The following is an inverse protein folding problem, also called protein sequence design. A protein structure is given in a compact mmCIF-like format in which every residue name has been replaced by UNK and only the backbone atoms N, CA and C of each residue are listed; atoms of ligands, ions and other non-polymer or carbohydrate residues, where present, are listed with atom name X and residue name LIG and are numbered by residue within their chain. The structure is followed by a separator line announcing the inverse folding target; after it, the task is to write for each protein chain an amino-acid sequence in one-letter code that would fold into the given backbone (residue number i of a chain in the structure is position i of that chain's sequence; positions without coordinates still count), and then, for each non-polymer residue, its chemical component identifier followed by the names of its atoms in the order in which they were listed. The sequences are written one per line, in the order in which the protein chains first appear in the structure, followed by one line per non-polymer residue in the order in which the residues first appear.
data_IF_519387282957
#
_entry.id   IF_519387282957
#
_cell.length_a   1.000
_cell.length_b   1.000
_cell.length_c   1.000
_cell.angle_alpha   90.00
_cell.angle_beta   90.00
_cell.angle_gamma   90.00
#
_symmetry.space_group_name_H-M   'P 1'
#
loop_
_entity.id
_entity.type
_entity.pdbx_description
1 polymer ?
#
# COMPACT_ATOMS: atom_id res chain seq x y z
N UNK A 1 17.58 25.54 13.61
CA UNK A 1 17.52 24.54 12.45
C UNK A 1 16.82 23.73 12.78
N UNK A 2 15.72 23.35 11.62
CA UNK A 2 14.62 22.48 11.66
C UNK A 2 15.27 21.27 11.31
N UNK A 3 14.67 20.09 12.16
CA UNK A 3 15.10 18.74 11.91
C UNK A 3 14.99 18.12 10.26
N UNK A 4 15.52 17.46 10.04
CA UNK A 4 15.46 16.72 9.31
C UNK A 4 13.97 15.61 9.31
N UNK A 5 13.21 15.41 8.02
CA UNK A 5 11.83 14.71 8.00
C UNK A 5 12.18 13.73 7.15
N UNK A 6 11.81 12.77 7.92
CA UNK A 6 11.59 11.19 6.63
C UNK A 6 10.41 11.52 5.59
N UNK A 7 10.49 11.90 4.67
CA UNK A 7 9.31 11.58 3.27
C UNK A 7 9.30 10.18 3.00
N UNK A 8 8.36 9.67 2.37
CA UNK A 8 8.33 8.67 1.45
C UNK A 8 7.25 8.71 0.94
N UNK A 9 6.91 7.87 -0.58
CA UNK A 9 6.80 7.98 -1.25
C UNK A 9 6.68 6.11 -2.43
N UNK A 10 5.48 5.59 -2.32
CA UNK A 10 5.22 4.28 -2.92
C UNK A 10 5.00 4.42 -4.50
N UNK A 11 6.04 4.04 -4.93
CA UNK A 11 6.40 3.76 -6.55
C UNK A 11 5.18 2.03 -6.82
N UNK A 12 4.18 2.73 -7.72
CA UNK A 12 3.30 0.93 -8.29
C UNK A 12 4.27 0.57 -9.17
N UNK A 13 4.75 -0.19 -9.72
CA UNK A 13 5.14 -1.04 -11.19
C UNK A 13 4.79 -2.32 -11.12
N UNK A 14 4.45 -2.38 -12.47
CA UNK A 14 4.51 -3.97 -13.01
C UNK A 14 5.07 -4.30 -13.17
N UNK A 15 5.49 -5.85 -12.97
CA UNK A 15 6.37 -6.69 -12.59
C UNK A 15 6.10 -7.88 -14.01
N UNK A 16 6.99 -8.67 -14.98
CA UNK A 16 6.87 -9.93 -15.82
C UNK A 16 8.13 -10.72 -15.00
N UNK A 17 7.80 -11.88 -14.44
CA UNK A 17 8.42 -13.07 -14.03
C UNK A 17 9.22 -14.11 -15.55
N UNK A 18 10.19 -14.29 -15.96
CA UNK A 18 10.54 -15.08 -16.90
C UNK A 18 10.21 -16.62 -16.87
N UNK A 19 9.53 -17.68 -17.62
CA UNK A 19 8.95 -18.96 -17.49
C UNK A 19 9.86 -19.11 -16.46
N UNK A 20 8.57 -20.05 -15.90
CA UNK A 20 8.52 -21.13 -14.38
C UNK A 20 8.90 -20.05 -13.11
N UNK A 21 9.06 -18.77 -12.92
CA UNK A 21 8.69 -17.82 -12.02
C UNK A 21 7.16 -17.51 -11.43
N UNK A 22 6.21 -17.95 -12.55
CA UNK A 22 5.16 -17.27 -12.26
C UNK A 22 4.67 -18.25 -10.84
N UNK A 23 4.56 -19.34 -10.60
CA UNK A 23 4.04 -20.38 -10.08
C UNK A 23 4.68 -20.43 -8.82
N UNK A 24 5.57 -20.17 -8.86
CA UNK A 24 6.84 -19.80 -7.32
C UNK A 24 5.88 -18.36 -6.44
N UNK A 25 5.90 -17.62 -6.96
CA UNK A 25 5.60 -16.21 -6.55
C UNK A 25 3.95 -16.48 -6.21
N UNK A 26 3.11 -17.27 -7.22
CA UNK A 26 1.47 -17.41 -6.79
C UNK A 26 1.57 -18.77 -5.50
N UNK A 27 2.14 -19.44 -5.25
CA UNK A 27 2.78 -19.98 -4.40
C UNK A 27 3.29 -19.49 -3.56
N UNK A 28 4.06 -18.81 -3.19
CA UNK A 28 4.89 -17.88 -1.76
C UNK A 28 3.27 -16.92 -1.62
N UNK A 29 2.38 -16.32 -2.41
CA UNK A 29 1.17 -14.86 -2.32
C UNK A 29 0.49 -16.15 -1.45
N UNK A 30 0.10 -17.05 -1.60
CA UNK A 30 -0.65 -17.86 -1.62
C UNK A 30 -0.30 -18.13 -0.04
N UNK A 31 0.60 -18.80 0.22
CA UNK A 31 1.18 -19.51 1.17
C UNK A 31 1.44 -18.05 2.27
N UNK A 32 1.63 -17.23 2.10
CA UNK A 32 1.88 -15.69 2.68
C UNK A 32 0.45 -15.25 3.64
N UNK A 33 -0.61 -15.10 2.63
CA UNK A 33 -2.25 -14.79 3.08
C UNK A 33 -2.80 -15.83 3.67
N UNK A 34 -2.38 -17.32 3.79
CA UNK A 34 -3.22 -18.13 4.29
C UNK A 34 -2.49 -18.12 5.85
N UNK A 35 -1.16 -17.93 5.86
CA UNK A 35 -0.38 -17.71 6.97
C UNK A 35 -0.56 -16.38 7.66
N UNK A 36 -0.76 -15.33 7.17
CA UNK A 36 -1.28 -14.53 7.89
C UNK A 36 -2.75 -14.54 8.07
N UNK A 37 -3.57 -15.22 7.64
CA UNK A 37 -4.71 -15.63 8.40
C UNK A 37 -5.14 -16.42 9.25
N UNK A 38 -3.76 -17.63 9.24
CA UNK A 38 -4.00 -18.79 10.13
C UNK A 38 -3.36 -17.85 11.61
N UNK A 39 -2.46 -16.75 11.64
CA UNK A 39 -2.47 -15.59 13.11
C UNK A 39 -3.52 -14.97 13.17
N UNK A 40 -4.15 -14.55 12.14
CA UNK A 40 -5.32 -13.91 12.22
C UNK A 40 -6.56 -14.92 13.20
N UNK A 41 -7.20 -15.93 12.66
CA UNK A 41 -7.72 -16.45 13.70
C UNK A 41 -7.38 -17.23 14.58
N UNK A 42 -5.66 -17.35 15.30
CA UNK A 42 -5.11 -18.12 16.46
C UNK A 42 -5.61 -16.74 17.25
N UNK A 43 -5.76 -15.20 16.76
CA UNK A 43 -5.69 -14.21 17.89
C UNK A 43 -6.78 -13.59 17.91
N UNK A 44 -7.64 -13.62 17.14
CA UNK A 44 -9.25 -12.96 16.80
C UNK A 44 -9.66 -12.54 18.31
N UNK A 45 -10.06 -13.88 19.06
CA UNK A 45 -11.13 -14.09 20.24
C UNK A 45 -10.35 -13.52 21.38
N UNK A 46 -8.97 -13.16 21.01
CA UNK A 46 -8.40 -12.44 22.50
C UNK A 46 -8.55 -10.95 22.64
N UNK A 47 -8.74 -10.88 23.92
CA UNK A 47 -9.13 -9.27 24.53
C UNK A 47 -8.26 -8.45 23.77
N UNK A 48 -6.65 -8.41 23.90
CA UNK A 48 -6.00 -7.82 23.45
C UNK A 48 -4.82 -8.48 22.00
N UNK A 49 -4.38 -7.81 21.15
CA UNK A 49 -3.60 -8.20 20.06
C UNK A 49 -2.64 -9.17 20.76
N UNK A 50 -1.65 -10.02 20.84
CA UNK A 50 -0.87 -9.97 21.53
C UNK A 50 0.52 -9.47 20.67
N UNK A 51 1.87 -9.39 21.45
CA UNK A 51 3.10 -9.09 21.27
C UNK A 51 3.73 -9.77 20.30
N UNK A 52 4.12 -9.07 19.53
CA UNK A 52 5.11 -10.23 18.33
C UNK A 52 5.77 -11.17 18.86
N UNK A 53 6.46 -10.82 20.14
CA UNK A 53 7.49 -12.37 20.60
C UNK A 53 6.38 -13.17 21.00
N UNK A 54 5.34 -12.98 21.68
CA UNK A 54 4.16 -13.95 21.88
C UNK A 54 3.73 -14.76 20.71
N UNK A 55 3.57 -14.00 19.35
CA UNK A 55 3.24 -14.49 18.36
C UNK A 55 4.69 -15.80 17.81
N UNK A 56 5.71 -14.73 17.71
CA UNK A 56 6.55 -15.89 17.68
C UNK A 56 7.00 -16.92 18.12
N UNK A 57 6.80 -17.28 19.90
CA UNK A 57 6.63 -18.50 20.53
C UNK A 57 5.93 -19.22 19.55
N UNK A 58 4.44 -19.07 19.56
CA UNK A 58 3.20 -19.96 19.05
C UNK A 58 3.24 -20.40 17.54
N UNK A 59 3.64 -19.23 16.87
CA UNK A 59 3.79 -19.41 15.20
C UNK A 59 5.01 -19.58 14.80
N UNK A 60 6.23 -19.72 15.53
CA UNK A 60 7.31 -19.22 14.33
C UNK A 60 7.86 -20.77 13.77
N UNK A 61 7.69 -21.41 14.87
CA UNK A 61 8.16 -23.13 14.21
C UNK A 61 7.32 -23.58 13.06
N UNK A 62 6.08 -23.42 13.00
CA UNK A 62 5.17 -23.52 12.25
C UNK A 62 5.19 -23.05 10.61
N UNK A 63 5.07 -21.44 10.94
CA UNK A 63 5.62 -20.72 9.37
C UNK A 63 6.63 -21.31 8.96
N UNK A 64 7.78 -21.04 9.80
CA UNK A 64 9.39 -21.81 9.26
C UNK A 64 9.34 -23.29 8.57
N UNK A 65 8.38 -24.38 9.17
CA UNK A 65 8.29 -25.50 8.44
C UNK A 65 7.47 -25.58 6.96
N UNK A 66 6.76 -24.47 6.91
CA UNK A 66 6.08 -23.89 5.33
C UNK A 66 7.29 -23.40 4.34
N UNK A 67 8.68 -23.75 4.82
CA UNK A 67 9.70 -22.80 4.22
C UNK A 67 9.67 -21.47 4.17
N UNK A 68 9.11 -20.46 5.41
CA UNK A 68 9.10 -18.99 5.31
C UNK A 68 10.89 -18.40 5.59
N UNK A 69 11.24 -17.44 5.33
CA UNK A 69 12.41 -16.89 6.45
C UNK A 69 11.94 -16.29 7.26
N UNK A 70 13.05 -15.88 8.08
CA UNK A 70 12.73 -15.02 9.59
C UNK A 70 11.60 -14.05 9.65
N UNK A 71 12.29 -13.14 8.14
CA UNK A 71 11.62 -11.53 7.86
C UNK A 71 10.67 -12.21 7.40
N UNK A 72 10.37 -13.59 6.78
CA UNK A 72 9.00 -13.13 6.19
C UNK A 72 7.93 -13.52 7.91
N UNK A 73 8.56 -14.02 8.17
CA UNK A 73 7.57 -14.59 9.38
C UNK A 73 6.87 -13.68 10.48
N UNK A 74 8.28 -12.16 10.68
CA UNK A 74 7.85 -11.38 11.39
C UNK A 74 6.90 -10.15 10.25
N UNK A 75 6.79 -9.84 9.01
CA UNK A 75 5.79 -9.61 8.30
C UNK A 75 4.53 -10.36 8.22
N UNK A 76 4.65 -11.87 8.45
CA UNK A 76 3.17 -12.25 8.94
C UNK A 76 3.04 -11.45 9.77
N UNK A 77 3.87 -11.30 11.24
CA UNK A 77 3.07 -11.32 12.46
C UNK A 77 2.62 -9.68 12.47
N UNK A 78 3.35 -8.96 11.89
CA UNK A 78 3.16 -7.47 11.46
C UNK A 78 1.60 -7.26 11.00
N UNK A 79 1.61 -7.83 9.81
CA UNK A 79 0.54 -7.74 8.88
C UNK A 79 -0.68 -8.35 9.78
N UNK A 80 -0.86 -9.39 10.45
CA UNK A 80 -2.03 -10.19 11.28
C UNK A 80 -2.43 -9.09 12.30
N UNK A 81 -1.21 -8.15 12.84
CA UNK A 81 -1.82 -7.77 13.95
C UNK A 81 -2.69 -6.08 13.41
N UNK A 82 -1.83 -5.85 12.37
CA UNK A 82 -2.45 -4.21 11.85
C UNK A 82 -4.07 -4.98 11.38
N UNK A 83 -4.15 -5.92 10.52
CA UNK A 83 -5.41 -6.34 10.48
C UNK A 83 -6.68 -6.75 11.46
N UNK A 84 -5.93 -6.96 12.48
CA UNK A 84 -6.95 -7.44 13.97
C UNK A 84 -6.91 -6.30 14.42
N UNK A 85 -6.03 -5.41 14.36
CA UNK A 85 -6.46 -3.75 15.33
C UNK A 85 -7.33 -3.13 14.40
N UNK A 86 -6.96 -2.98 13.22
CA UNK A 86 -7.71 -2.06 12.31
C UNK A 86 -9.35 -2.79 12.75
N UNK A 87 -9.56 -4.04 12.04
CA UNK A 87 -10.89 -4.43 12.06
C UNK A 87 -11.36 -4.18 13.46
N UNK A 88 -11.13 -3.98 14.63
CA UNK A 88 -11.35 -4.02 15.89
C UNK A 88 -11.60 -3.12 16.00
N UNK A 89 -10.83 -1.83 15.79
CA UNK A 89 -11.51 -0.07 15.83
C UNK A 89 -12.27 0.12 14.98
N UNK A 90 -12.80 -0.57 14.16
CA UNK A 90 -13.42 -0.10 13.36
C UNK A 90 -15.16 -0.98 13.85
N UNK A 91 -14.71 -2.05 14.70
CA UNK A 91 -16.26 -2.72 15.39
C UNK A 91 -16.44 -3.65 13.93
N UNK A 92 -15.88 -4.13 13.38
CA UNK A 92 -15.68 -5.17 12.30
C UNK A 92 -16.11 -6.56 12.80
N UNK A 93 -16.25 -7.44 11.90
CA UNK A 93 -16.63 -8.70 12.12
C UNK A 93 -15.04 -9.29 12.02
N UNK A 94 -14.64 -10.56 12.58
CA UNK A 94 -13.46 -11.25 11.56
C UNK A 94 -13.09 -11.28 10.31
N UNK A 95 -12.16 -10.93 10.06
CA UNK A 95 -11.75 -10.50 8.48
C UNK A 95 -11.07 -11.90 7.88
N UNK A 96 -11.49 -11.80 6.61
CA UNK A 96 -10.96 -12.89 5.86
C UNK A 96 -10.37 -12.54 4.65
N UNK A 97 -8.72 -12.69 4.67
CA UNK A 97 -8.14 -12.25 3.49
C UNK A 97 -7.97 -12.79 2.22
N UNK A 98 -8.02 -12.01 1.33
CA UNK A 98 -8.36 -12.49 -0.26
C UNK A 98 -7.87 -12.18 -1.15
N UNK A 99 -6.88 -11.02 -1.05
CA UNK A 99 -5.51 -10.31 -1.53
C UNK A 99 -4.44 -11.15 -1.30
N UNK A 100 -4.09 -11.08 -2.57
CA UNK A 100 -2.37 -12.14 -2.43
C UNK A 100 -1.23 -10.72 -2.92
N UNK A 101 -1.24 -10.39 -1.39
CA UNK A 101 -0.29 -9.59 -1.28
C UNK A 101 0.93 -10.12 0.43
N UNK A 102 2.20 -10.06 -0.77
CA UNK A 102 3.10 -10.05 0.90
C UNK A 102 3.95 -8.63 1.05
N UNK A 103 3.89 -8.37 1.95
CA UNK A 103 5.48 -7.66 2.48
C UNK A 103 6.60 -7.95 2.40
N UNK A 104 7.72 -7.45 2.07
CA UNK A 104 8.90 -8.19 1.83
C UNK A 104 9.91 -6.98 2.42
N UNK A 105 10.68 -7.64 3.52
CA UNK A 105 11.89 -7.14 3.90
C UNK A 105 12.68 -6.43 3.01
N UNK A 106 13.39 -5.45 3.75
CA UNK A 106 14.95 -5.06 2.59
C UNK A 106 15.87 -6.38 2.65
N UNK A 107 15.71 -7.23 3.39
CA UNK A 107 16.94 -8.04 3.34
C UNK A 107 16.46 -9.17 2.72
N UNK A 108 15.31 -9.44 2.33
CA UNK A 108 14.85 -10.51 1.29
C UNK A 108 14.56 -9.94 0.10
N UNK A 109 14.66 -8.87 -0.53
CA UNK A 109 14.91 -8.54 -1.86
C UNK A 109 16.33 -8.24 -2.05
N UNK A 110 16.60 -7.63 -3.89
CA UNK A 110 17.42 -7.06 -4.44
C UNK A 110 17.45 -6.44 -5.47
N UNK A 111 17.29 -5.22 -5.10
CA UNK A 111 16.75 -4.20 -6.47
C UNK A 111 17.89 -3.90 -7.32
N UNK A 112 18.01 -3.60 -8.46
CA UNK A 112 18.69 -3.09 -9.12
C UNK A 112 18.06 -2.23 -10.55
N UNK A 113 18.26 -0.99 -9.84
CA UNK A 113 17.93 -0.05 -10.79
C UNK A 113 18.37 0.25 -12.29
N UNK A 114 19.37 -0.18 -12.61
CA UNK A 114 20.26 0.14 -13.89
C UNK A 114 19.10 -1.60 -14.71
N UNK A 115 19.49 -2.10 -14.38
CA UNK A 115 18.98 -3.60 -14.93
C UNK A 115 17.27 -3.14 -14.88
N UNK A 116 16.38 -2.62 -14.24
CA UNK A 116 15.27 -2.40 -13.98
C UNK A 116 14.74 -4.17 -13.38
N UNK A 117 15.56 -4.37 -12.83
CA UNK A 117 15.10 -5.79 -12.05
C UNK A 117 15.02 -5.75 -10.65
N UNK A 118 14.24 -6.82 -10.15
CA UNK A 118 14.13 -7.41 -8.40
C UNK A 118 14.34 -8.54 -8.15
N UNK A 119 15.28 -8.90 -7.66
CA UNK A 119 15.06 -10.57 -7.13
C UNK A 119 14.24 -10.54 -5.85
N UNK A 120 13.61 -11.54 -5.71
CA UNK A 120 12.99 -11.37 -4.58
C UNK A 120 12.87 -12.87 -3.91
N UNK A 121 13.22 -13.15 -2.18
CA UNK A 121 13.17 -13.92 -1.53
C UNK A 121 11.78 -15.15 -1.68
N UNK A 122 11.05 -16.23 -2.09
CA UNK A 122 10.41 -16.99 -1.81
C UNK A 122 10.69 -17.91 -0.82
N UNK A 123 9.70 -18.85 -0.57
CA UNK A 123 9.82 -20.05 0.43
C UNK A 123 10.47 -21.34 -0.29
N UNK A 124 11.37 -21.66 0.77
CA UNK A 124 12.36 -22.81 0.79
C UNK A 124 13.78 -21.94 0.28
N UNK A 125 14.15 -20.69 0.90
CA UNK A 125 15.34 -19.71 0.12
C UNK A 125 15.48 -19.68 -1.38
N UNK A 126 14.67 -19.93 -2.35
CA UNK A 126 14.50 -19.50 -3.58
C UNK A 126 14.03 -18.46 -3.70
N UNK A 127 14.79 -17.92 -4.99
CA UNK A 127 14.93 -16.63 -5.26
C UNK A 127 14.01 -16.49 -6.56
N UNK A 128 13.12 -15.66 -6.77
CA UNK A 128 12.84 -15.06 -8.19
C UNK A 128 12.85 -13.89 -8.81
N UNK A 129 13.38 -13.45 -9.61
CA UNK A 129 13.40 -12.52 -10.92
C UNK A 129 12.34 -11.80 -11.64
N UNK A 130 12.09 -10.48 -11.14
CA UNK A 130 10.93 -9.83 -12.04
C UNK A 130 11.90 -8.87 -12.72
N UNK A 131 10.92 -8.67 -13.64
CA UNK A 131 11.75 -7.49 -14.92
C UNK A 131 10.60 -5.93 -14.51
N UNK A 132 10.94 -5.27 -14.04
CA UNK A 132 10.58 -3.92 -13.43
C UNK A 132 9.67 -3.51 -15.09
N UNK A 133 8.46 -3.70 -15.72
CA UNK A 133 8.00 -2.65 -16.45
C UNK A 133 8.03 -1.09 -15.73
N UNK A 134 9.20 -0.23 -16.16
CA UNK A 134 9.96 0.90 -15.62
C UNK A 134 9.45 1.78 -16.82
N UNK A 135 8.69 3.01 -15.94
CA UNK A 135 8.26 4.12 -16.82
C UNK A 135 9.02 5.52 -16.25
N UNK A 136 9.58 6.31 -17.70
CA UNK A 136 9.98 7.46 -17.26
C UNK A 136 9.95 8.41 -15.88
N UNK A 137 8.51 8.74 -15.16
CA UNK A 137 7.89 8.95 -14.33
C UNK A 137 9.02 8.43 -13.21
N UNK A 138 9.18 7.46 -13.26
CA UNK A 138 10.23 6.90 -11.86
C UNK A 138 11.45 7.12 -11.94
N UNK A 139 12.10 7.60 -12.97
CA UNK A 139 13.06 7.95 -13.15
C UNK A 139 14.08 9.03 -12.20
N UNK A 140 12.76 9.90 -11.63
CA UNK A 140 12.85 10.55 -10.39
C UNK A 140 13.72 10.42 -9.08
N UNK A 141 13.64 8.95 -8.82
CA UNK A 141 14.11 8.00 -8.16
C UNK A 141 15.50 7.59 -7.90
N UNK A 142 15.83 7.61 -8.96
CA UNK A 142 17.46 7.07 -9.48
C UNK A 142 18.55 8.55 -9.42
N UNK A 143 17.53 9.69 -8.82
CA UNK A 143 19.00 10.79 -8.87
C UNK A 143 19.69 10.41 -7.55
N UNK A 144 19.98 9.32 -6.99
CA UNK A 144 20.43 9.30 -5.75
C UNK A 144 19.65 9.31 -4.61
N UNK A 145 19.43 10.51 -4.64
CA UNK A 145 18.69 11.22 -3.36
C UNK A 145 17.48 10.42 -2.57
N UNK A 146 17.58 9.15 -3.11
CA UNK A 146 16.00 8.37 -2.82
C UNK A 146 16.91 7.06 -2.70
N UNK A 147 15.99 6.74 -1.30
CA UNK A 147 16.63 4.76 -0.79
C UNK A 147 15.54 4.20 -0.63
N UNK A 148 15.63 3.01 -1.68
CA UNK A 148 14.66 2.08 -1.73
C UNK A 148 14.26 1.23 0.08
N UNK A 149 13.19 0.93 0.57
CA UNK A 149 13.12 0.70 1.46
C UNK A 149 12.06 -0.68 1.53
N UNK A 150 11.06 -0.69 2.35
CA UNK A 150 10.25 -2.38 2.03
C UNK A 150 9.33 -2.22 0.89
N UNK A 151 9.16 -3.34 0.33
CA UNK A 151 8.22 -3.50 -0.85
C UNK A 151 7.21 -4.20 -0.71
N UNK A 152 6.32 -3.99 -1.04
CA UNK A 152 4.69 -5.13 -1.41
C UNK A 152 4.95 -5.63 -2.85
N UNK A 153 4.75 -7.14 -3.01
CA UNK A 153 4.57 -7.88 -3.83
C UNK A 153 2.74 -8.08 -4.10
N UNK A 154 2.46 -8.04 -5.15
CA UNK A 154 1.25 -8.37 -5.33
C UNK A 154 0.88 -8.66 -6.39
N UNK A 155 -0.38 -9.60 -6.36
CA UNK A 155 -0.93 -10.30 -8.21
C UNK A 155 -1.97 -9.86 -7.55
N UNK A 156 -2.38 -9.22 -8.87
CA UNK A 156 -3.86 -8.69 -9.59
C UNK A 156 -4.31 -9.05 -10.75
N UNK A 157 -5.44 -8.55 -10.89
CA UNK A 157 -5.84 -9.38 -12.34
C UNK A 157 -5.20 -9.96 -13.39
N UNK A 158 -4.67 -10.83 -12.96
CA UNK A 158 -3.69 -11.98 -13.54
C UNK A 158 -1.76 -10.83 -14.26
N UNK A 159 -1.77 -10.41 -13.41
CA UNK A 159 -0.63 -9.10 -13.36
C UNK A 159 0.38 -9.53 -11.85
N UNK A 160 1.73 -9.29 -11.79
CA UNK A 160 2.37 -8.93 -10.28
C UNK A 160 2.17 -7.30 -10.59
N UNK A 161 2.80 -6.96 -9.45
CA UNK A 161 2.82 -5.28 -9.49
C UNK A 161 3.75 -5.33 -8.05
N UNK A 162 4.71 -4.58 -8.14
CA UNK A 162 5.89 -4.01 -6.99
C UNK A 162 5.53 -2.82 -6.44
N UNK A 163 5.28 -2.42 -5.47
CA UNK A 163 5.05 -1.35 -4.46
C UNK A 163 6.46 -1.32 -3.75
N UNK A 164 7.42 0.35 -4.53
CA UNK A 164 8.24 0.20 -3.99
C UNK A 164 8.59 1.50 -3.12
N UNK A 165 8.47 1.36 -2.12
CA UNK A 165 9.10 2.49 -1.16
C UNK A 165 10.21 3.21 -1.07
N UNK A 166 10.26 4.05 -1.47
CA UNK A 166 11.17 5.90 -1.50
C UNK A 166 11.03 6.37 -0.57
N UNK A 167 12.58 6.51 -0.04
CA UNK A 167 12.46 7.72 1.35
C UNK A 167 13.70 8.19 1.11
N UNK A 168 13.64 9.24 1.37
CA UNK A 168 14.75 10.81 1.58
C UNK A 168 13.89 11.46 2.74
N UNK A 169 15.33 11.96 3.62
CA UNK A 169 15.37 12.89 4.72
C UNK A 169 15.48 14.21 3.82
N UNK A 170 14.54 15.28 4.16
CA UNK A 170 14.27 16.63 3.91
C UNK A 170 14.76 17.30 5.15
N UNK A 171 15.24 18.76 4.60
CA UNK A 171 15.27 19.53 5.94
C UNK A 171 13.56 20.89 5.16
N UNK A 172 12.44 20.66 6.35
CA UNK A 172 11.70 21.19 5.86
C UNK A 172 11.81 22.99 5.93
N UNK A 173 11.42 23.16 4.86
CA UNK A 173 11.63 24.88 4.67
C UNK A 173 10.82 25.68 6.04
N UNK A 174 10.71 26.66 6.30
CA UNK A 174 9.95 27.25 7.23
C UNK A 174 8.74 27.81 6.08
N UNK A 175 7.91 27.63 6.52
CA UNK A 175 6.63 28.52 5.75
C UNK A 175 6.91 29.95 5.77
N UNK A 176 6.30 30.91 5.35
CA UNK A 176 6.24 31.80 4.77
C UNK A 176 4.80 32.50 4.95
N UNK A 177 4.08 31.43 4.69
CA UNK A 177 2.50 31.59 4.62
C UNK A 177 1.82 30.24 5.38
N UNK A 178 0.37 30.46 5.78
CA UNK A 178 -0.24 29.57 6.36
C UNK A 178 -1.61 29.17 5.30
N UNK A 179 -2.46 28.26 4.76
CA UNK A 179 -3.33 28.35 3.77
C UNK A 179 -4.29 27.86 4.59
N UNK A 180 -5.28 28.18 5.13
CA UNK A 180 -6.98 27.50 5.33
C UNK A 180 -7.44 27.81 3.93
N UNK A 181 -8.02 25.96 3.74
CA UNK A 181 -8.82 25.65 2.85
C UNK A 181 -9.88 25.11 3.74
N UNK A 182 -11.48 25.44 3.06
CA UNK A 182 -12.49 24.75 3.37
C UNK A 182 -13.23 24.08 2.01
N UNK A 183 -13.65 23.13 2.01
CA UNK A 183 -13.95 21.91 0.78
C UNK A 183 -15.42 22.07 1.18
N UNK A 184 -15.91 22.89 0.21
CA UNK A 184 -17.97 22.82 0.30
C UNK A 184 -18.09 21.86 -0.76
N UNK A 185 -19.73 21.82 -1.04
CA UNK A 185 -20.02 20.92 -2.25
C UNK A 185 -20.16 21.34 -3.49
N UNK A 186 -20.11 23.00 -3.41
CA UNK A 186 -19.91 23.34 -5.19
C UNK A 186 -18.89 24.30 -5.28
N UNK A 187 -18.18 24.38 -4.63
CA UNK A 187 -16.89 25.45 -4.16
C UNK A 187 -15.48 24.94 -3.12
N UNK A 188 -14.20 25.63 -3.11
CA UNK A 188 -12.98 25.76 -2.55
C UNK A 188 -13.24 26.85 -1.78
N UNK A 189 -13.41 27.24 -0.52
CA UNK A 189 -12.94 28.66 -0.18
C UNK A 189 -11.45 28.37 0.41
N UNK A 190 -10.57 29.56 0.29
CA UNK A 190 -8.85 29.63 0.92
C UNK A 190 -8.93 30.94 1.10
N UNK A 191 -8.13 30.81 2.20
CA UNK A 191 -7.76 31.89 2.84
C UNK A 191 -6.70 31.83 3.59
N UNK A 192 -4.95 33.07 2.91
CA UNK A 192 -3.62 32.76 3.11
C UNK A 192 -3.39 33.92 3.65
N UNK A 193 -2.63 33.70 5.17
CA UNK A 193 -2.49 34.27 5.96
C UNK A 193 -0.73 34.61 5.93
N UNK A 194 -0.35 35.72 6.67
CA UNK A 194 1.48 35.25 6.95
C UNK A 194 1.68 35.05 8.33
N UNK A 195 3.16 34.83 8.88
CA UNK A 195 2.94 34.51 10.08
C UNK A 195 2.74 34.71 10.76
N UNK A 196 2.41 36.65 10.94
CA UNK A 196 2.08 37.66 11.52
C UNK A 196 0.33 37.68 11.95
N UNK A 197 -0.15 36.87 10.96
CA UNK A 197 -1.52 36.43 11.24
C UNK A 197 -2.73 37.29 9.90
N UNK A 198 -1.83 38.26 9.47
CA UNK A 198 -2.15 39.04 8.04
C UNK A 198 -2.65 38.67 7.28
N UNK A 199 -3.74 39.15 6.61
CA UNK A 199 -4.60 38.37 5.43
C UNK A 199 -3.12 38.55 4.37
N UNK A 200 -3.31 37.72 3.01
CA UNK A 200 -2.77 37.64 2.32
C UNK A 200 -3.43 38.02 0.84
N UNK A 201 -4.18 36.67 0.57
CA UNK A 201 -5.38 36.60 -0.24
C UNK A 201 -6.30 35.39 0.80
N UNK A 202 -7.48 35.33 0.14
CA UNK A 202 -8.58 34.73 -0.11
C UNK A 202 -9.50 34.58 -1.67
N UNK A 203 -10.43 33.21 -1.55
CA UNK A 203 -10.91 33.27 -2.59
C UNK A 203 -11.63 31.96 -2.74
N UNK A 204 -12.39 32.42 -3.83
CA UNK A 204 -13.33 30.73 -4.25
C UNK A 204 -13.37 30.02 -5.29
N UNK A 205 -12.79 29.14 -5.09
CA UNK A 205 -12.75 28.28 -6.51
C UNK A 205 -14.12 27.22 -6.89
N UNK A 206 -14.62 27.38 -7.74
CA UNK A 206 -16.20 26.78 -7.89
C UNK A 206 -16.07 25.42 -8.27
N UNK A 207 -16.43 24.42 -8.38
CA UNK A 207 -16.32 23.15 -9.56
C UNK A 207 -17.44 23.22 -10.04
N UNK A 208 -16.51 23.44 -11.35
CA UNK A 208 -17.67 23.79 -12.95
C UNK A 208 -18.49 22.92 -13.41
N UNK A 209 -18.16 21.12 -13.19
CA UNK A 209 -18.08 20.49 -13.39
C UNK A 209 -19.39 19.58 -12.98
N UNK A 210 -19.17 19.99 -11.42
CA UNK A 210 -19.66 19.05 -10.16
C UNK A 210 -21.20 18.69 -10.73
N UNK A 211 -22.61 19.61 -11.26
CA UNK A 211 -23.39 19.44 -11.88
C UNK A 211 -23.71 18.47 -12.75
N UNK A 212 -22.89 18.54 -13.39
CA UNK A 212 -22.88 17.69 -14.56
C UNK A 212 -22.48 16.37 -13.68
N UNK A 213 -21.20 15.79 -12.90
CA UNK A 213 -20.84 14.44 -12.61
C UNK A 213 -22.50 14.08 -11.64
N UNK A 214 -22.90 14.68 -11.20
CA UNK A 214 -24.17 14.89 -10.18
C UNK A 214 -25.13 14.48 -11.23
N UNK A 215 -25.27 14.87 -12.05
CA UNK A 215 -26.68 14.20 -13.24
C UNK A 215 -26.37 13.08 -13.54
N UNK A 216 -24.83 12.99 -13.93
CA UNK A 216 -24.78 11.71 -14.63
C UNK A 216 -24.59 10.57 -14.05
N UNK A 217 -24.50 10.73 -12.29
CA UNK A 217 -24.32 9.70 -11.18
C UNK A 217 -26.02 9.43 -11.45
N UNK A 218 -26.87 10.52 -11.25
CA UNK A 218 -28.29 9.94 -10.74
C UNK A 218 -28.98 9.10 -12.27
N UNK A 219 -28.39 9.64 -13.40
CA UNK A 219 -28.71 8.72 -14.29
C UNK A 219 -28.05 7.52 -14.41
N UNK A 220 -27.17 7.07 -13.91
CA UNK A 220 -26.16 5.61 -14.13
C UNK A 220 -26.97 5.24 -12.73
N UNK A 221 -27.66 5.76 -11.79
CA UNK A 221 -27.72 4.60 -10.70
C UNK A 221 -29.48 4.60 -11.04
N UNK A 222 -30.43 5.30 -11.71
CA UNK A 222 -31.35 5.01 -12.50
C UNK A 222 -31.68 3.54 -13.39
N UNK A 223 -30.47 3.87 -14.40
CA UNK A 223 -30.25 2.96 -14.94
C UNK A 223 -30.14 1.49 -14.31
N UNK A 224 -29.17 1.57 -13.39
CA UNK A 224 -28.74 0.40 -12.31
C UNK A 224 -29.59 -0.06 -11.30
N UNK A 225 -31.10 0.40 -11.14
CA UNK A 225 -32.13 0.12 -10.47
C UNK A 225 -33.04 -0.60 -12.11
N UNK A 226 -33.05 0.31 -13.30
CA UNK A 226 -33.74 -0.49 -14.14
C UNK A 226 -32.85 -1.81 -14.74
N UNK A 227 -32.14 -2.05 -14.67
CA UNK A 227 -31.43 -3.32 -14.99
C UNK A 227 -30.02 -3.41 -14.08
N UNK A 228 -30.38 -4.48 -13.22
CA UNK A 228 -29.38 -4.45 -11.97
C UNK A 228 -28.74 -5.15 -12.25
N UNK A 229 -28.97 -6.31 -13.67
CA UNK A 229 -27.80 -7.20 -14.14
C UNK A 229 -26.63 -6.94 -14.88
N UNK A 230 -26.64 -5.16 -15.39
CA UNK A 230 -26.28 -4.71 -16.33
C UNK A 230 -24.89 -3.75 -15.91
N UNK A 231 -25.10 -3.80 -14.98
CA UNK A 231 -24.13 -2.65 -13.64
C UNK A 231 -22.46 -3.30 -14.42
N UNK A 232 -22.37 -4.59 -14.82
CA UNK A 232 -20.96 -4.17 -15.28
C UNK A 232 -20.46 -3.45 -16.22
N UNK A 233 -21.48 -2.91 -16.92
CA UNK A 233 -21.30 -2.26 -18.07
C UNK A 233 -20.58 -0.41 -17.89
N UNK A 234 -20.91 -0.52 -16.42
CA UNK A 234 -21.75 0.86 -15.95
C UNK A 234 -20.41 1.72 -15.14
N UNK A 235 -19.51 0.88 -15.05
CA UNK A 235 -18.12 1.06 -14.17
C UNK A 235 -17.57 1.58 -15.31
#
# INVERSE_FOLDING_TARGET
MSLPVRVTVTAKVEAVTPEGGEGLLLEFLRAYRDSVQLVVDGVWDLGQVPSEKTLHRVFYSRLRGLGFRAHHVSEIYRRAREVVESTKRNCGSKPVLRRLTARIHSLDYKLDLSTKTIRVAVLHDRWVVLKLKWYSYLDRYLDGSWRPGEILLSYRYGRFYVYIMFHRDVVPREPQTVVGVDINFRNVTYTIVDLGGNLVSMGVIPFRGLSRALHLKKLAEGLQRRYPRSWRFLR
#
